data_IF_405172939503
#
_entry.id   IF_405172939503
#
_cell.length_a   1.000
_cell.length_b   1.000
_cell.length_c   1.000
_cell.angle_alpha   90.00
_cell.angle_beta   90.00
_cell.angle_gamma   90.00
#
_symmetry.space_group_name_H-M   'P 1'
#
loop_
_entity.id
_entity.type
_entity.pdbx_description
1 polymer ?
#
# COMPACT_ATOMS: atom_id res chain seq x y z
N UNK A 1 8.27 -17.36 -11.28
CA UNK A 1 7.52 -16.95 -9.69
C UNK A 1 6.23 -16.45 -9.86
N UNK A 2 5.34 -16.97 -9.21
CA UNK A 2 3.85 -16.81 -9.09
C UNK A 2 3.80 -15.64 -8.18
N UNK A 3 3.23 -14.17 -8.20
CA UNK A 3 2.48 -13.60 -7.47
C UNK A 3 1.48 -12.92 -7.25
N UNK A 4 1.05 -13.01 -6.41
CA UNK A 4 -0.63 -12.38 -6.15
C UNK A 4 -0.47 -11.12 -5.81
N UNK A 5 -1.42 -10.40 -6.38
CA UNK A 5 -1.83 -9.02 -5.75
C UNK A 5 -2.82 -8.44 -5.37
N UNK A 6 -2.91 -7.60 -3.74
CA UNK A 6 -4.21 -7.57 -3.41
C UNK A 6 -3.75 -6.50 -2.74
N UNK A 7 -5.20 -5.51 -2.38
CA UNK A 7 -4.63 -4.09 -1.56
C UNK A 7 -6.40 -3.51 -1.47
N UNK A 8 -6.45 -2.60 -0.51
CA UNK A 8 -7.47 -2.06 0.22
C UNK A 8 -8.20 -3.39 0.60
N UNK A 9 -7.83 -4.03 1.61
CA UNK A 9 -8.50 -5.16 1.82
C UNK A 9 -9.60 -4.82 3.16
N UNK A 10 -9.10 -4.04 3.90
CA UNK A 10 -9.92 -3.33 5.00
C UNK A 10 -10.37 -4.35 5.78
N UNK A 11 -9.37 -5.35 6.61
CA UNK A 11 -10.36 -6.26 7.28
C UNK A 11 -10.89 -6.05 8.68
N UNK A 12 -10.79 -4.80 8.73
CA UNK A 12 -12.02 -4.22 9.89
C UNK A 12 -13.21 -4.55 9.45
N UNK A 13 -13.65 -4.40 7.68
CA UNK A 13 -15.00 -4.65 7.56
C UNK A 13 -15.30 -6.08 7.55
N UNK A 14 -14.62 -6.78 7.03
CA UNK A 14 -15.04 -8.34 6.76
C UNK A 14 -13.30 -9.15 6.92
N UNK A 15 -13.64 -10.51 7.04
CA UNK A 15 -12.01 -11.29 7.44
C UNK A 15 -11.92 -11.62 5.64
N UNK A 16 -11.16 -11.87 5.31
CA UNK A 16 -10.74 -12.82 4.16
C UNK A 16 -9.65 -13.94 4.24
N UNK A 17 -9.80 -14.79 3.02
CA UNK A 17 -9.38 -16.07 2.49
C UNK A 17 -8.35 -15.66 1.82
N UNK A 18 -7.28 -16.03 2.01
CA UNK A 18 -6.31 -15.76 0.72
C UNK A 18 -5.90 -17.34 0.19
N UNK A 19 -5.63 -17.43 -1.01
CA UNK A 19 -5.58 -18.74 -1.95
C UNK A 19 -3.87 -19.27 -1.74
N UNK A 20 -2.90 -18.90 -1.11
CA UNK A 20 -1.76 -19.22 -0.77
C UNK A 20 -0.43 -18.87 -2.14
N UNK A 21 0.38 -19.00 -1.67
CA UNK A 21 1.46 -18.52 -3.07
C UNK A 21 3.07 -18.73 -3.08
N UNK A 22 3.95 -18.40 -4.54
CA UNK A 22 5.12 -17.78 -3.61
C UNK A 22 5.24 -16.87 -2.75
N UNK A 23 4.94 -15.07 -3.93
CA UNK A 23 4.55 -14.48 -3.07
C UNK A 23 3.52 -13.56 -3.10
N UNK A 24 3.11 -12.64 -1.88
CA UNK A 24 2.02 -11.70 -1.76
C UNK A 24 2.85 -10.23 -1.67
N UNK A 25 1.56 -9.48 -2.72
CA UNK A 25 1.87 -8.37 -2.27
C UNK A 25 0.66 -7.78 -1.91
N UNK A 26 0.56 -6.84 -0.70
CA UNK A 26 -0.04 -6.40 0.24
C UNK A 26 0.19 -5.16 -0.28
N UNK A 27 -0.49 -3.90 -1.17
CA UNK A 27 -0.68 -2.53 -1.59
C UNK A 27 -1.42 -1.65 -1.02
N UNK A 28 -1.04 -1.80 0.76
CA UNK A 28 -2.04 -0.54 1.29
C UNK A 28 -3.09 -0.89 1.69
N UNK A 29 -3.44 -0.21 3.16
CA UNK A 29 -4.72 0.15 3.27
C UNK A 29 -5.65 -1.10 3.38
N UNK A 30 -4.77 -2.14 4.50
CA UNK A 30 -4.53 -3.63 5.02
C UNK A 30 -5.52 -3.41 6.37
N UNK A 31 -5.28 -2.82 7.28
CA UNK A 31 -5.40 -2.65 8.92
C UNK A 31 -5.17 -1.09 9.38
N UNK A 32 -5.84 -0.54 9.99
CA UNK A 32 -5.32 0.67 10.70
C UNK A 32 -4.31 -0.21 12.15
N UNK A 33 -2.75 0.34 11.84
CA UNK A 33 -2.44 -0.46 12.74
C UNK A 33 -2.08 -0.07 14.00
N UNK A 34 -2.75 0.93 14.82
CA UNK A 34 -3.26 0.88 16.22
C UNK A 34 -4.19 -0.38 16.82
N UNK A 35 -4.53 -1.29 15.66
CA UNK A 35 -5.42 -2.43 15.93
C UNK A 35 -4.40 -3.80 15.46
N UNK A 36 -3.26 -3.72 15.68
CA UNK A 36 -2.30 -4.86 14.75
C UNK A 36 -1.93 -4.83 16.56
N UNK A 37 -1.99 -6.13 17.30
CA UNK A 37 -1.47 -6.51 18.39
C UNK A 37 -1.04 -8.12 18.76
N UNK A 38 0.36 -8.48 18.67
CA UNK A 38 1.11 -9.63 18.78
C UNK A 38 0.89 -10.30 20.00
N UNK A 39 0.39 -9.02 21.01
CA UNK A 39 0.48 -9.66 22.58
C UNK A 39 -0.91 -10.32 22.29
N UNK A 40 -1.60 -10.24 21.71
CA UNK A 40 -3.79 -10.37 22.04
C UNK A 40 -3.42 -11.89 20.86
N UNK A 41 -2.58 -12.53 20.39
CA UNK A 41 -2.58 -13.43 19.20
C UNK A 41 -2.93 -14.67 20.32
N UNK A 42 -3.62 -15.44 20.07
CA UNK A 42 -3.66 -17.23 20.73
C UNK A 42 -4.60 -17.62 19.49
N UNK A 43 -3.67 -18.63 19.09
CA UNK A 43 -3.92 -19.42 17.86
C UNK A 43 -5.32 -20.99 18.57
N UNK A 44 -5.52 -21.09 19.81
CA UNK A 44 -5.93 -21.72 20.40
C UNK A 44 -7.16 -21.32 20.29
N UNK A 45 -7.74 -19.62 20.42
CA UNK A 45 -8.78 -19.24 20.67
C UNK A 45 -9.94 -19.73 20.12
N UNK A 46 -10.86 -20.76 20.93
CA UNK A 46 -12.32 -21.21 20.37
C UNK A 46 -13.36 -20.09 20.33
N UNK A 47 -13.96 -19.37 19.42
CA UNK A 47 -15.23 -18.35 20.02
C UNK A 47 -16.01 -19.28 19.84
N UNK A 48 -17.32 -18.33 21.27
CA UNK A 48 -18.48 -18.94 21.59
C UNK A 48 -19.56 -19.15 20.47
N UNK A 49 -20.26 -19.72 20.15
CA UNK A 49 -21.20 -20.24 19.36
C UNK A 49 -21.99 -18.45 18.37
N UNK A 50 -22.14 -17.58 19.82
CA UNK A 50 -22.50 -16.35 19.63
C UNK A 50 -21.85 -15.34 19.20
N UNK A 51 -20.36 -15.43 19.43
CA UNK A 51 -19.10 -14.63 19.16
C UNK A 51 -18.98 -14.57 17.71
N UNK A 52 -19.08 -13.48 16.96
CA UNK A 52 -18.63 -12.79 15.43
C UNK A 52 -17.19 -13.45 14.98
N UNK A 53 -16.43 -13.91 14.08
CA UNK A 53 -14.74 -13.75 14.10
C UNK A 53 -14.47 -12.21 13.91
N UNK A 54 -15.05 -11.56 13.75
CA UNK A 54 -14.85 -9.75 13.70
C UNK A 54 -14.76 -8.91 14.96
N UNK A 55 -15.32 -9.73 16.03
CA UNK A 55 -15.21 -9.19 17.77
C UNK A 55 -13.85 -10.04 18.26
N UNK A 56 -13.01 -10.81 17.66
CA UNK A 56 -11.75 -11.33 18.01
C UNK A 56 -10.67 -10.07 18.22
N UNK A 57 -10.23 -10.16 19.25
CA UNK A 57 -9.06 -9.06 19.92
C UNK A 57 -7.99 -9.08 18.83
N UNK A 58 -7.49 -10.22 18.48
CA UNK A 58 -6.08 -10.91 17.79
C UNK A 58 -6.58 -10.70 16.60
N UNK A 59 -7.60 -10.23 16.00
CA UNK A 59 -8.05 -10.74 14.43
C UNK A 59 -7.05 -10.24 12.74
N UNK A 60 -6.69 -9.17 13.42
CA UNK A 60 -5.79 -7.95 12.62
C UNK A 60 -4.04 -8.95 12.46
N UNK A 61 -3.94 -9.37 13.81
CA UNK A 61 -2.45 -10.46 13.99
C UNK A 61 -2.44 -11.51 13.35
N UNK A 62 -4.00 -12.39 13.63
CA UNK A 62 -4.22 -13.66 13.05
C UNK A 62 -4.23 -13.64 11.62
N UNK A 63 -4.69 -12.66 11.03
CA UNK A 63 -4.56 -12.31 9.26
C UNK A 63 -3.21 -12.56 9.13
N UNK A 64 -2.13 -11.37 9.50
CA UNK A 64 -0.77 -11.29 8.88
C UNK A 64 -0.08 -12.87 9.22
N UNK A 65 -0.42 -13.40 10.30
CA UNK A 65 -0.09 -14.72 10.89
C UNK A 65 -0.71 -16.03 9.62
N UNK A 66 -2.48 -16.14 9.52
CA UNK A 66 -2.64 -17.55 9.06
C UNK A 66 -3.09 -17.79 7.95
N UNK A 67 -3.29 -15.99 7.22
CA UNK A 67 -3.57 -15.77 5.56
C UNK A 67 -2.36 -15.32 5.22
N UNK A 68 -1.38 -14.72 5.65
CA UNK A 68 -0.35 -14.10 4.93
C UNK A 68 0.60 -15.30 5.10
N UNK A 69 1.45 -14.97 6.18
CA UNK A 69 2.62 -15.77 6.34
C UNK A 69 2.26 -16.98 6.49
N UNK A 70 1.90 -17.92 6.81
CA UNK A 70 1.46 -19.03 6.77
C UNK A 70 1.26 -19.71 5.34
N UNK A 71 0.25 -19.05 4.59
CA UNK A 71 0.30 -19.78 2.82
C UNK A 71 1.43 -19.04 2.07
N UNK A 72 1.74 -18.01 2.20
CA UNK A 72 3.01 -17.30 1.43
C UNK A 72 4.17 -17.54 1.58
N UNK A 73 5.37 -17.85 0.27
CA UNK A 73 6.49 -18.19 1.29
C UNK A 73 7.48 -16.76 1.59
N UNK A 74 6.95 -15.83 1.01
CA UNK A 74 7.31 -14.53 0.94
C UNK A 74 5.63 -13.51 0.53
N UNK A 75 6.40 -11.99 1.86
CA UNK A 75 5.30 -11.26 1.77
C UNK A 75 5.57 -9.84 2.07
N UNK A 76 5.12 -9.10 0.37
CA UNK A 76 5.91 -7.86 0.29
C UNK A 76 4.93 -6.54 0.46
N UNK A 77 4.76 -6.18 1.84
CA UNK A 77 3.85 -5.22 2.18
C UNK A 77 4.45 -3.80 2.49
N UNK A 78 3.16 -3.01 1.61
CA UNK A 78 3.33 -1.32 1.89
C UNK A 78 2.25 -0.51 1.99
N UNK A 79 2.69 0.48 2.88
CA UNK A 79 1.46 0.95 3.69
C UNK A 79 0.72 1.35 2.93
N UNK A 80 -0.67 1.94 3.20
CA UNK A 80 -1.81 2.84 2.50
C UNK A 80 -1.99 4.18 3.81
N UNK A 81 -2.76 4.72 3.56
CA UNK A 81 -3.50 6.05 4.29
C UNK A 81 -3.88 5.58 5.60
N UNK A 82 -4.78 4.07 5.62
CA UNK A 82 -5.45 3.62 6.44
C UNK A 82 -4.76 3.58 7.83
N UNK A 83 -3.44 2.18 7.71
CA UNK A 83 -2.72 2.41 8.42
C UNK A 83 -2.35 2.79 9.25
N UNK A 84 -2.10 4.62 9.21
CA UNK A 84 -2.05 5.59 9.66
C UNK A 84 -2.87 6.15 10.29
N UNK A 85 -4.24 5.36 10.37
CA UNK A 85 -5.73 6.49 10.63
C UNK A 85 -5.88 6.09 12.48
N UNK A 86 -5.91 7.32 13.44
CA UNK A 86 -5.62 7.08 14.71
C UNK A 86 -4.46 6.95 15.43
N UNK A 87 -3.59 6.88 14.53
CA UNK A 87 -1.87 6.81 15.33
C UNK A 87 -1.17 8.16 14.72
N UNK A 88 0.11 7.62 15.73
CA UNK A 88 1.34 8.90 15.01
C UNK A 88 1.71 8.72 13.69
N UNK A 89 1.91 9.55 12.82
CA UNK A 89 2.47 9.22 11.50
C UNK A 89 4.05 8.30 11.80
N UNK A 90 4.63 9.03 12.63
CA UNK A 90 6.01 8.89 12.57
C UNK A 90 6.21 7.57 13.16
N UNK A 91 5.37 6.76 13.94
CA UNK A 91 5.51 5.68 14.67
C UNK A 91 4.81 4.42 13.85
N UNK A 92 4.06 4.86 12.37
CA UNK A 92 3.40 3.51 12.37
C UNK A 92 4.08 2.59 11.62
N UNK A 93 5.26 3.01 10.68
CA UNK A 93 5.88 1.92 9.84
C UNK A 93 6.78 0.87 11.10
N UNK A 94 7.67 1.46 12.32
CA UNK A 94 8.05 0.92 13.55
C UNK A 94 7.35 -0.41 14.13
N UNK A 95 5.83 0.10 14.39
CA UNK A 95 5.25 -0.31 15.08
C UNK A 95 4.54 -1.23 14.17
N UNK A 96 4.06 -1.17 13.20
CA UNK A 96 3.99 -2.73 12.46
C UNK A 96 4.71 -3.56 12.12
N UNK A 97 6.15 -2.93 11.58
CA UNK A 97 7.40 -3.94 11.72
C UNK A 97 7.40 -5.17 12.35
N UNK A 98 7.86 -4.16 13.82
CA UNK A 98 7.86 -5.02 15.13
C UNK A 98 6.98 -6.61 15.45
N UNK A 99 5.83 -5.96 14.49
CA UNK A 99 4.93 -7.29 15.17
C UNK A 99 4.36 -7.85 13.52
N UNK A 100 5.31 -8.04 12.33
CA UNK A 100 5.06 -8.60 11.81
C UNK A 100 5.58 -9.77 11.90
N UNK A 101 5.26 -11.06 11.28
CA UNK A 101 6.25 -12.24 10.89
C UNK A 101 7.65 -12.02 9.96
N UNK A 102 8.54 -13.05 10.05
CA UNK A 102 9.81 -12.52 9.42
C UNK A 102 9.47 -12.91 8.02
N UNK A 103 8.53 -13.72 7.33
CA UNK A 103 8.57 -13.99 6.01
C UNK A 103 7.65 -12.53 5.41
N UNK A 104 7.28 -11.35 6.08
CA UNK A 104 6.66 -10.58 6.01
C UNK A 104 7.58 -9.20 5.68
N UNK A 105 7.82 -8.57 4.59
CA UNK A 105 8.61 -6.97 4.01
C UNK A 105 7.49 -6.27 4.27
N UNK A 106 7.91 -5.13 5.24
CA UNK A 106 6.79 -4.02 5.15
C UNK A 106 8.07 -3.22 4.55
N UNK A 107 7.79 -2.46 3.55
CA UNK A 107 8.89 -1.80 2.91
C UNK A 107 7.95 0.17 2.86
N UNK A 108 9.02 0.66 3.05
CA UNK A 108 8.82 2.26 3.21
C UNK A 108 10.21 2.99 2.56
N UNK A 109 10.25 3.50 1.33
CA UNK A 109 11.45 3.74 0.91
C UNK A 109 12.61 2.32 1.03
N UNK A 110 12.44 1.08 0.65
CA UNK A 110 13.03 0.10 1.03
C UNK A 110 13.12 -1.13 -0.04
N UNK A 111 13.94 -1.99 -0.54
CA UNK A 111 14.11 -2.68 -1.65
C UNK A 111 14.59 -3.94 -1.14
N UNK A 112 13.60 -5.10 -1.26
CA UNK A 112 13.69 -6.29 -0.89
C UNK A 112 13.78 -7.66 -2.38
N UNK A 113 15.38 -7.95 -2.46
CA UNK A 113 15.44 -8.75 -3.71
C UNK A 113 14.62 -10.28 -2.94
N UNK A 114 13.61 -11.28 -3.91
CA UNK A 114 13.15 -12.60 -4.05
C UNK A 114 13.88 -12.99 -4.84
N UNK A 115 14.43 -13.93 -5.05
CA UNK A 115 14.30 -14.47 -6.19
C UNK A 115 14.90 -14.47 -7.61
N UNK A 116 16.31 -13.02 -7.54
CA UNK A 116 16.27 -12.50 -8.28
C UNK A 116 15.52 -11.55 -8.78
N UNK A 117 14.05 -11.12 -8.36
CA UNK A 117 13.56 -9.94 -8.61
C UNK A 117 13.68 -8.80 -7.77
N UNK A 118 13.66 -7.28 -7.90
CA UNK A 118 13.73 -6.29 -6.95
C UNK A 118 12.19 -5.90 -7.13
N UNK A 119 11.70 -6.16 -5.47
CA UNK A 119 10.68 -5.75 -5.14
C UNK A 119 10.83 -4.19 -3.85
N UNK A 120 10.42 -2.91 -5.41
CA UNK A 120 10.65 -1.68 -4.42
C UNK A 120 9.57 -0.56 -4.26
N UNK A 121 9.48 -0.63 -2.90
CA UNK A 121 8.38 -0.22 -2.26
C UNK A 121 8.39 0.63 -1.09
N UNK A 122 6.77 1.45 -0.96
CA UNK A 122 6.69 2.83 0.06
C UNK A 122 5.19 2.91 -0.55
N UNK A 123 4.56 3.58 0.47
CA UNK A 123 3.43 4.49 0.48
C UNK A 123 3.18 5.12 -0.71
N UNK A 124 4.42 5.74 -0.94
CA UNK A 124 4.31 6.77 -2.08
C UNK A 124 3.41 7.65 -1.97
N UNK A 125 2.23 8.26 -1.64
CA UNK A 125 1.94 9.21 -1.29
C UNK A 125 1.21 10.27 -3.00
N UNK A 126 1.02 11.31 -2.87
CA UNK A 126 1.23 11.99 -4.14
C UNK A 126 1.69 13.34 -4.13
N UNK A 127 2.02 13.85 -5.67
CA UNK A 127 2.60 15.03 -5.37
C UNK A 127 1.37 16.43 -5.38
N UNK A 128 0.44 15.75 -5.06
CA UNK A 128 -0.94 17.05 -5.02
C UNK A 128 -1.04 18.16 -6.15
N UNK A 129 -1.11 17.30 -7.64
CA UNK A 129 -1.33 18.33 -8.82
C UNK A 129 0.24 19.04 -8.99
N UNK A 130 1.42 18.39 -8.53
CA UNK A 130 3.07 19.32 -8.25
C UNK A 130 2.55 20.32 -7.45
N UNK A 131 2.25 19.95 -6.73
CA UNK A 131 2.25 21.01 -5.64
C UNK A 131 1.67 22.56 -5.62
N UNK A 132 0.03 22.11 -6.29
CA UNK A 132 -0.84 23.27 -6.95
C UNK A 132 -1.81 23.79 -5.29
N UNK A 133 -1.31 24.79 -4.94
CA UNK A 133 -2.37 25.44 -4.13
C UNK A 133 -3.57 24.94 -3.79
N UNK A 134 -4.21 25.07 -4.50
CA UNK A 134 -5.72 24.97 -4.44
C UNK A 134 -6.03 23.29 -4.15
N UNK A 135 -5.46 22.73 -4.52
CA UNK A 135 -4.97 20.94 -4.19
C UNK A 135 -4.70 20.95 -2.77
N UNK A 136 -3.27 21.58 -2.21
CA UNK A 136 -3.13 21.45 -1.33
C UNK A 136 -4.45 21.72 -0.03
N UNK A 137 -5.02 22.99 -0.35
CA UNK A 137 -5.74 23.57 0.72
C UNK A 137 -7.65 22.90 0.75
N UNK A 138 -7.87 22.04 -0.41
CA UNK A 138 -8.99 21.54 -0.53
C UNK A 138 -8.73 20.04 0.40
N UNK A 139 -7.56 19.68 0.11
CA UNK A 139 -7.35 17.94 0.29
C UNK A 139 -7.17 18.38 2.02
N UNK A 140 -6.44 19.35 2.82
CA UNK A 140 -6.84 19.54 3.78
C UNK A 140 -7.87 19.55 4.51
N UNK A 141 -8.66 19.76 4.27
CA UNK A 141 -10.17 19.85 4.50
C UNK A 141 -10.90 18.47 4.11
N UNK A 142 -10.84 18.04 2.71
CA UNK A 142 -11.21 16.85 2.54
C UNK A 142 -11.49 15.54 2.53
N UNK A 143 -9.56 15.29 2.70
CA UNK A 143 -9.32 13.88 3.17
C UNK A 143 -8.97 13.37 4.27
N UNK A 144 -9.57 12.40 5.01
CA UNK A 144 -9.72 12.12 6.34
C UNK A 144 -8.06 11.44 6.94
N UNK A 145 -7.34 11.83 5.93
CA UNK A 145 -5.80 11.69 6.50
C UNK A 145 -5.60 12.68 7.27
N UNK A 146 -5.92 14.12 6.52
CA UNK A 146 -5.24 15.27 7.53
C UNK A 146 -6.19 15.25 9.02
N UNK A 147 -7.07 14.80 9.15
CA UNK A 147 -8.29 14.86 9.96
C UNK A 147 -8.00 13.40 11.35
N UNK A 148 -7.61 12.56 11.05
CA UNK A 148 -7.57 11.01 11.65
C UNK A 148 -5.75 11.07 12.08
N UNK A 149 -4.92 11.37 10.91
CA UNK A 149 -3.69 11.08 11.10
C UNK A 149 -3.18 12.31 12.30
N UNK A 150 -2.21 11.55 13.34
CA UNK A 150 -1.64 12.34 13.75
C UNK A 150 -0.16 12.62 13.64
N UNK A 151 0.90 14.47 13.40
CA UNK A 151 2.10 13.73 14.28
C UNK A 151 2.94 14.65 15.58
N UNK A 152 4.18 14.71 15.76
CA UNK A 152 4.54 15.19 16.69
C UNK A 152 5.29 15.66 16.20
N UNK A 153 5.87 16.98 16.75
CA UNK A 153 6.77 18.22 16.46
C UNK A 153 7.40 17.88 17.59
N UNK A 154 8.77 17.48 17.16
CA UNK A 154 9.94 17.59 18.36
C UNK A 154 9.76 18.75 18.98
N UNK A 155 10.30 19.71 18.27
CA UNK A 155 11.14 21.24 18.20
C UNK A 155 9.91 21.81 19.26
N UNK A 156 8.67 21.92 18.90
CA UNK A 156 7.73 22.36 19.76
C UNK A 156 7.11 21.79 20.62
N UNK A 157 7.22 20.36 20.97
CA UNK A 157 6.62 19.60 22.30
C UNK A 157 5.16 19.24 21.63
N UNK A 158 4.68 19.45 20.82
CA UNK A 158 3.31 19.29 20.46
C UNK A 158 2.83 18.08 19.60
N UNK A 159 1.54 17.95 19.45
CA UNK A 159 0.60 16.98 18.86
C UNK A 159 0.51 17.69 17.81
N UNK A 160 0.36 17.46 16.30
CA UNK A 160 -1.13 18.43 15.33
C UNK A 160 -1.38 17.62 14.33
N UNK A 161 -1.95 17.59 13.69
CA UNK A 161 -2.66 16.67 12.51
C UNK A 161 -1.99 16.74 11.14
N UNK A 162 -1.59 15.72 10.40
CA UNK A 162 -0.87 15.64 9.03
C UNK A 162 -1.17 16.46 8.41
N UNK A 163 -0.28 16.97 7.44
CA UNK A 163 -0.15 18.45 6.64
C UNK A 163 -0.27 18.13 5.42
N UNK A 164 -1.26 17.93 4.40
CA UNK A 164 -0.81 17.81 2.34
C UNK A 164 0.13 17.96 2.50
N UNK A 165 1.08 19.06 2.85
CA UNK A 165 2.94 19.37 2.13
C UNK A 165 3.69 18.31 2.82
N UNK A 166 3.54 17.95 3.99
CA UNK A 166 4.10 16.78 4.45
C UNK A 166 3.77 15.23 3.73
N UNK A 167 2.96 14.71 3.05
CA UNK A 167 3.03 13.78 2.20
C UNK A 167 3.93 14.03 0.86
N UNK A 168 3.51 15.15 0.47
CA UNK A 168 4.03 15.69 -1.10
C UNK A 168 5.23 15.63 -1.18
N UNK A 169 5.81 15.95 0.36
CA UNK A 169 7.22 15.46 1.10
C UNK A 169 8.02 14.63 0.91
N UNK A 170 6.79 13.67 1.19
CA UNK A 170 7.58 12.18 1.39
C UNK A 170 7.47 11.54 -0.11
N UNK A 171 6.18 11.79 -0.72
CA UNK A 171 6.11 11.84 -2.42
C UNK A 171 7.62 12.04 -2.87
N UNK A 172 8.14 13.06 -2.86
CA UNK A 172 9.46 13.78 -4.12
C UNK A 172 10.55 12.73 -2.70
N UNK A 173 10.30 12.78 -1.92
CA UNK A 173 11.70 11.69 -0.91
C UNK A 173 11.42 10.05 -1.74
N UNK A 174 10.68 9.54 -1.77
CA UNK A 174 10.49 8.25 -2.62
C UNK A 174 10.59 8.10 -3.88
N UNK A 175 10.31 9.02 -4.90
CA UNK A 175 10.76 9.32 -5.90
C UNK A 175 12.28 9.32 -6.31
N UNK A 176 13.14 10.42 -4.78
CA UNK A 176 14.70 10.59 -4.93
C UNK A 176 14.95 8.11 -4.93
N UNK A 177 14.33 8.40 -4.21
CA UNK A 177 14.95 6.41 -3.31
C UNK A 177 14.37 5.81 -4.73
N UNK A 178 13.71 5.89 -5.21
CA UNK A 178 13.49 4.92 -6.59
C UNK A 178 14.21 5.27 -7.72
N UNK A 179 14.37 6.51 -7.60
CA UNK A 179 15.33 6.80 -9.18
C UNK A 179 16.67 6.64 -8.58
N UNK A 180 17.53 6.60 -7.37
CA UNK A 180 18.82 6.22 -6.64
C UNK A 180 18.60 4.42 -7.37
N UNK A 181 17.54 3.90 -6.21
CA UNK A 181 17.87 1.82 -6.45
C UNK A 181 17.58 1.37 -7.99
N UNK A 182 16.89 2.01 -9.04
CA UNK A 182 17.16 2.11 -10.18
C UNK A 182 17.95 2.36 -11.03
N UNK A 183 18.94 3.29 -10.46
CA UNK A 183 19.80 3.55 -11.23
C UNK A 183 20.94 2.65 -10.78
N UNK A 184 21.26 2.47 -9.38
CA UNK A 184 22.33 1.10 -8.95
C UNK A 184 21.49 0.14 -9.51
N UNK A 185 20.57 -0.58 -9.73
CA UNK A 185 20.26 -1.80 -10.46
C UNK A 185 20.70 -1.78 -11.83
N UNK A 186 20.79 -0.70 -12.87
CA UNK A 186 21.16 -0.89 -13.96
C UNK A 186 23.06 -0.79 -14.35
N UNK A 187 23.47 -0.70 -12.89
CA UNK A 187 24.97 -0.57 -12.93
C UNK A 187 25.53 -1.80 -12.20
N UNK A 188 24.72 -2.90 -11.83
CA UNK A 188 24.67 -4.51 -11.61
C UNK A 188 25.70 -4.89 -12.44
N UNK A 189 26.82 -5.46 -12.08
CA UNK A 189 27.29 -6.56 -12.37
C UNK A 189 26.57 -7.54 -13.44
N UNK A 190 26.58 -8.23 -14.66
CA UNK A 190 25.44 -8.72 -14.89
C UNK A 190 24.45 -8.39 -15.49
N UNK A 191 24.05 -7.44 -15.55
CA UNK A 191 22.81 -6.33 -16.01
C UNK A 191 21.70 -5.94 -14.50
N UNK A 192 20.87 -5.64 -15.31
CA UNK A 192 19.84 -4.97 -14.54
C UNK A 192 18.88 -6.20 -14.22
N UNK A 193 17.96 -6.67 -12.84
CA UNK A 193 17.25 -7.49 -12.69
C UNK A 193 16.19 -6.74 -12.61
N UNK A 194 15.23 -7.55 -13.26
CA UNK A 194 13.97 -7.12 -13.62
C UNK A 194 13.09 -6.50 -11.75
N UNK A 195 12.37 -5.35 -11.69
CA UNK A 195 11.70 -4.50 -10.93
C UNK A 195 10.32 -4.64 -10.90
N UNK A 196 10.02 -5.06 -9.42
CA UNK A 196 8.10 -5.04 -9.52
C UNK A 196 8.29 -3.84 -8.19
N UNK A 197 7.76 -2.79 -9.19
CA UNK A 197 7.24 -1.45 -7.66
C UNK A 197 5.93 -1.74 -7.37
N UNK A 198 5.95 -1.64 -6.19
CA UNK A 198 4.79 -1.85 -4.78
C UNK A 198 4.47 -0.21 -4.12
N UNK A 199 3.36 0.29 -4.80
CA UNK A 199 2.74 1.51 -4.19
C UNK A 199 1.89 1.53 -3.66
N UNK A 200 1.12 2.54 -2.76
CA UNK A 200 -0.33 2.35 -2.07
C UNK A 200 -0.94 3.41 -3.69
N UNK A 201 -0.41 4.55 -3.35
CA UNK A 201 -0.59 5.50 -4.42
C UNK A 201 -0.72 5.18 -5.90
N UNK A 202 -1.64 5.77 -6.53
CA UNK A 202 -1.74 5.47 -8.12
C UNK A 202 -0.45 5.99 -9.15
N UNK A 203 0.32 5.70 -9.64
CA UNK A 203 1.83 6.15 -10.43
C UNK A 203 1.25 6.91 -11.64
N UNK A 204 -0.07 6.57 -12.03
CA UNK A 204 -0.88 7.46 -13.29
C UNK A 204 -2.41 7.52 -13.26
N UNK A 205 -2.56 9.01 -13.77
CA UNK A 205 -4.04 9.48 -13.77
C UNK A 205 -4.58 8.32 -14.88
N UNK A 206 -4.15 7.76 -15.32
CA UNK A 206 -5.31 6.49 -15.81
C UNK A 206 -5.48 5.73 -14.98
N UNK A 207 -5.31 5.39 -13.37
CA UNK A 207 -5.95 4.65 -12.95
C UNK A 207 -6.81 5.29 -11.96
N UNK A 208 -7.96 6.31 -12.94
CA UNK A 208 -8.65 7.39 -12.07
C UNK A 208 -10.29 6.43 -12.73
N UNK A 209 -10.88 6.00 -11.91
CA UNK A 209 -12.85 5.79 -12.66
C UNK A 209 -12.95 6.95 -13.66
N UNK A 210 -13.71 6.28 -14.69
CA UNK A 210 -14.17 7.22 -15.09
C UNK A 210 -15.47 8.36 -14.39
N UNK A 211 -15.72 8.32 -14.15
CA UNK A 211 -17.18 9.29 -13.26
C UNK A 211 -16.03 10.04 -12.53
N UNK A 212 -14.82 9.74 -12.00
CA UNK A 212 -14.20 11.19 -10.98
C UNK A 212 -13.08 11.70 -12.31
N UNK A 213 -13.28 11.36 -13.69
CA UNK A 213 -11.67 12.34 -14.46
C UNK A 213 -11.63 13.31 -14.36
N UNK A 214 -13.35 14.34 -13.97
CA UNK A 214 -13.55 15.74 -14.24
C UNK A 214 -13.25 16.21 -12.80
N UNK A 215 -13.36 15.91 -11.89
CA UNK A 215 -12.61 15.79 -10.22
C UNK A 215 -11.01 16.26 -10.29
N UNK A 216 -10.19 17.19 -10.99
CA UNK A 216 -8.71 16.93 -10.92
C UNK A 216 -8.40 17.49 -10.00
N UNK A 217 -8.75 18.17 -8.97
CA UNK A 217 -8.42 18.28 -7.38
C UNK A 217 -7.96 17.64 -6.97
N UNK A 218 -9.41 16.68 -6.74
CA UNK A 218 -9.39 15.27 -5.74
C UNK A 218 -8.39 14.23 -6.01
N UNK A 219 -8.36 14.15 -7.48
CA UNK A 219 -7.81 13.26 -8.49
C UNK A 219 -5.98 13.73 -7.71
N UNK A 220 -5.66 14.86 -7.45
CA UNK A 220 -5.04 14.91 -6.93
C UNK A 220 -3.93 14.18 -5.86
N UNK A 221 -4.96 13.44 -4.54
CA UNK A 221 -4.78 13.02 -3.60
C UNK A 221 -4.33 11.51 -4.34
N UNK A 222 -5.19 11.41 -5.47
CA UNK A 222 -5.32 9.68 -5.17
C UNK A 222 -3.79 9.16 -6.39
N UNK A 223 -3.50 10.00 -7.65
CA UNK A 223 -2.37 9.21 -8.29
C UNK A 223 -1.85 10.96 -8.73
N UNK A 224 -0.01 10.47 -9.00
CA UNK A 224 0.76 11.37 -9.63
C UNK A 224 1.00 10.96 -10.93
N UNK A 225 1.64 11.93 -11.67
CA UNK A 225 2.12 11.28 -13.26
C UNK A 225 3.24 11.06 -13.18
N UNK A 226 3.22 9.68 -13.21
CA UNK A 226 4.64 9.15 -13.21
C UNK A 226 5.38 8.52 -14.16
N UNK A 227 4.56 8.67 -15.37
CA UNK A 227 4.71 7.97 -16.73
C UNK A 227 6.18 8.17 -17.65
N UNK A 228 6.97 9.10 -17.46
CA UNK A 228 8.32 9.84 -17.40
C UNK A 228 9.03 8.93 -16.86
N UNK A 229 8.87 8.99 -15.60
CA UNK A 229 10.01 7.66 -14.78
C UNK A 229 9.39 6.33 -15.00
N UNK A 230 8.83 6.09 -15.20
CA UNK A 230 8.35 4.03 -15.88
C UNK A 230 8.76 4.15 -17.60
N UNK A 231 8.31 5.18 -18.34
CA UNK A 231 8.96 4.87 -19.40
C UNK A 231 10.33 5.06 -19.88
N UNK A 232 11.29 5.60 -18.79
CA UNK A 232 12.62 5.74 -18.32
C UNK A 232 13.03 4.74 -18.02
N UNK A 233 12.61 3.54 -17.36
CA UNK A 233 12.94 2.20 -16.68
C UNK A 233 12.29 1.15 -16.88
N UNK A 234 12.45 0.55 -18.01
CA UNK A 234 11.84 -0.56 -19.05
C UNK A 234 12.24 -1.71 -18.03
N UNK A 235 13.32 -2.07 -16.97
CA UNK A 235 13.72 -2.66 -15.90
C UNK A 235 12.44 -3.24 -15.27
N UNK A 236 11.46 -1.85 -15.18
CA UNK A 236 9.91 -2.16 -14.28
C UNK A 236 9.10 -3.27 -14.91
N UNK A 237 8.95 -4.43 -14.57
CA UNK A 237 8.12 -4.81 -15.75
C UNK A 237 6.80 -4.76 -15.06
N UNK A 238 6.54 -4.87 -13.48
CA UNK A 238 5.63 -4.63 -12.89
C UNK A 238 5.31 -3.84 -11.63
N UNK A 239 4.22 -2.13 -11.96
CA UNK A 239 3.80 -1.72 -10.83
C UNK A 239 2.53 -1.84 -9.98
N UNK A 240 2.33 -2.19 -8.76
CA UNK A 240 1.05 -2.38 -8.11
C UNK A 240 0.77 -1.60 -7.55
N UNK A 241 -0.52 -1.13 -7.73
CA UNK A 241 -1.09 -0.64 -6.76
C UNK A 241 -2.64 -0.20 -6.07
N UNK A 242 -2.84 0.41 -4.95
CA UNK A 242 -4.41 0.26 -4.04
C UNK A 242 -4.82 2.05 -4.43
N UNK A 243 -5.62 2.18 -3.17
CA UNK A 243 -6.19 3.61 -2.98
C UNK A 243 -7.60 3.89 -4.00
N UNK A 244 -7.42 3.44 -5.08
CA UNK A 244 -8.63 3.86 -5.74
C UNK A 244 -9.88 3.19 -5.85
N UNK A 245 -10.10 2.08 -5.21
CA UNK A 245 -10.88 1.29 -4.84
C UNK A 245 -11.69 0.93 -6.28
N UNK A 246 -10.86 0.62 -7.33
CA UNK A 246 -10.88 -0.19 -8.78
C UNK A 246 -10.28 -0.72 -9.45
N UNK A 247 -10.13 -1.98 -10.24
CA UNK A 247 -9.63 -2.44 -10.93
C UNK A 247 -8.87 -2.33 -11.53
N UNK A 248 -7.75 -2.18 -11.90
CA UNK A 248 -6.94 -1.66 -13.14
C UNK A 248 -5.92 -1.98 -13.65
N UNK A 249 -5.87 -2.57 -14.70
CA UNK A 249 -4.96 -3.67 -15.64
C UNK A 249 -4.54 -3.12 -16.62
N UNK A 250 -3.05 -2.25 -16.74
CA UNK A 250 -2.66 -1.81 -18.23
C UNK A 250 -1.18 -1.39 -18.47
N UNK A 251 -0.50 -1.15 -19.27
CA UNK A 251 0.56 -0.99 -19.78
C UNK A 251 0.84 0.67 -19.81
N UNK A 252 2.25 0.93 -19.59
CA UNK A 252 2.84 2.33 -19.75
C UNK A 252 4.11 1.55 -20.21
N UNK A 253 4.68 1.66 -21.55
CA UNK A 253 5.69 0.81 -21.74
C UNK A 253 5.60 -0.30 -22.31
N UNK A 254 6.67 -0.93 -21.23
CA UNK A 254 6.73 -2.48 -21.21
C UNK A 254 6.45 -2.47 -19.91
N UNK A 255 5.39 -1.51 -19.11
CA UNK A 255 5.76 -1.73 -17.31
C UNK A 255 3.92 -2.07 -17.26
N UNK A 256 3.55 -3.26 -16.70
CA UNK A 256 2.10 -3.08 -16.55
C UNK A 256 2.00 -2.93 -15.04
N UNK A 257 0.81 -2.29 -15.26
CA UNK A 257 0.22 -1.08 -13.96
C UNK A 257 -0.99 -2.05 -13.76
N UNK A 258 -0.76 -2.54 -12.32
CA UNK A 258 -2.18 -3.48 -11.35
C UNK A 258 -2.83 -2.72 -10.73
N UNK A 259 -4.05 -2.75 -10.21
CA UNK A 259 -4.38 -2.48 -9.00
C UNK A 259 -5.82 -3.75 -8.86
N UNK A 260 -5.69 -4.47 -7.50
CA UNK A 260 -6.69 -5.09 -7.21
C UNK A 260 -7.05 -5.34 -5.98
N UNK A 261 -7.73 -4.13 -5.75
CA UNK A 261 -8.84 -3.42 -4.48
C UNK A 261 -10.00 -4.58 -3.78
N UNK A 262 -10.05 -5.07 -2.92
CA UNK A 262 -11.04 -5.50 -1.84
C UNK A 262 -12.28 -4.25 -2.04
N UNK A 263 -11.21 -3.03 -1.34
CA UNK A 263 -12.71 -2.04 -1.12
C UNK A 263 -13.57 -2.25 0.41
N UNK A 264 -14.49 -1.89 0.69
CA UNK A 264 -15.03 -1.75 1.77
C UNK A 264 -16.09 -2.85 1.70
N UNK A 265 -15.92 -3.92 2.22
CA UNK A 265 -17.07 -5.16 2.33
C UNK A 265 -18.52 -4.60 2.99
N UNK A 266 -19.57 -5.17 2.06
CA UNK A 266 -21.01 -4.60 2.30
C UNK A 266 -21.12 -2.97 2.28
N UNK A 267 -20.24 -2.23 1.75
CA UNK A 267 -20.56 -0.73 1.43
C UNK A 267 -20.15 -0.65 -0.41
N UNK A 268 -19.05 -1.50 -0.66
CA UNK A 268 -18.77 -1.05 -2.18
C UNK A 268 -19.06 -2.65 -3.09
N UNK A 269 -19.56 -2.38 -4.43
CA UNK A 269 -19.97 -3.00 -5.18
C UNK A 269 -18.67 -3.92 -5.75
N UNK A 270 -17.47 -3.21 -5.46
CA UNK A 270 -15.91 -3.83 -5.68
C UNK A 270 -15.40 -4.76 -5.14
N UNK A 271 -16.40 -4.67 -3.97
CA UNK A 271 -15.79 -6.03 -2.67
C UNK A 271 -16.78 -7.42 -3.39
N UNK A 272 -17.38 -7.20 -3.80
CA UNK A 272 -18.56 -8.52 -4.35
C UNK A 272 -17.86 -8.72 -5.65
N UNK A 273 -16.80 -8.35 -6.30
CA UNK A 273 -16.12 -8.32 -7.62
C UNK A 273 -14.79 -9.01 -7.22
N UNK A 274 -14.04 -8.85 -5.64
CA UNK A 274 -12.69 -8.65 -5.80
C UNK A 274 -12.00 -10.54 -5.63
N UNK A 275 -11.32 -10.53 -6.62
CA UNK A 275 -10.74 -11.95 -6.85
C UNK A 275 -9.44 -11.83 -5.73
N UNK A 276 -8.82 -12.69 -5.26
CA UNK A 276 -7.81 -12.42 -4.31
C UNK A 276 -6.91 -13.48 -5.08
N UNK A 277 -6.98 -14.20 -5.85
CA UNK A 277 -6.08 -14.64 -7.07
C UNK A 277 -5.25 -14.06 -7.65
N UNK A 278 -6.04 -12.73 -8.36
CA UNK A 278 -5.01 -11.90 -9.19
C UNK A 278 -3.79 -12.22 -9.15
N UNK A 279 -2.77 -11.82 -10.53
CA UNK A 279 -1.36 -11.65 -9.86
C UNK A 279 -0.99 -12.03 -11.24
N UNK A 280 0.51 -12.48 -11.56
CA UNK A 280 1.27 -12.09 -12.62
C UNK A 280 2.82 -13.38 -12.27
N UNK A 281 2.90 -13.67 -13.16
CA UNK A 281 4.38 -14.20 -13.30
C UNK A 281 5.76 -13.91 -13.54
N UNK A 282 6.39 -13.71 -13.20
CA UNK A 282 8.11 -13.21 -13.14
C UNK A 282 8.70 -14.06 -13.17
#
# INVERSE_FOLDING_TARGET
MRVSVVSDLHIDFADLTLPGGDVLILSGDVFEAKRLKQDMYNPDMVLLEHERQDQRPDRFYRFMVEECAAKYRHVVYVMGNHEHYGFQYQKTYQHIKEQLPNNIYILENEVKEIDGVLFLGATLWTDMNKGDELTLYHMKSMMNDYRQVTMFNEAKNVYHKLQPEKTMTDHYKTIGYFKHILSENRQREGGPLPVVVVTHHAPSKTSTKPRYQHDTIMNGAYSSDLSELILDHPEIRVWTHGHTHDNFDYMIGETRIICNPRGYKGYEEQAERFDPAIGFDI
#
